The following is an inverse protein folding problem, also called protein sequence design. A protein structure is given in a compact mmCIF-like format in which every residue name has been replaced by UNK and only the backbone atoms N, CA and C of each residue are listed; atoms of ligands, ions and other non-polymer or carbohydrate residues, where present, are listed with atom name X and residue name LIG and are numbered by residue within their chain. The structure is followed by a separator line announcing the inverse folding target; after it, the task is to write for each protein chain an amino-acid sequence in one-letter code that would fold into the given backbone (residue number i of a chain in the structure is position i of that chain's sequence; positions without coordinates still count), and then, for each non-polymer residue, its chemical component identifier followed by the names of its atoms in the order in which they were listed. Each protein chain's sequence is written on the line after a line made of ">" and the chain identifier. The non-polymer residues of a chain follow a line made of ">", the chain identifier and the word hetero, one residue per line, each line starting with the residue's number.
data_IF_815327596062
#
_entry.id   IF_815327596062
#
_cell.length_a   1.000
_cell.length_b   1.000
_cell.length_c   1.000
_cell.angle_alpha   90.00
_cell.angle_beta   90.00
_cell.angle_gamma   90.00
#
_symmetry.space_group_name_H-M   'P 1'
#
loop_
_entity.id
_entity.type
_entity.pdbx_description
1 polymer ?
#
# COMPACT_ATOMS: atom_id res chain seq x y z
N UNK A 1 -83.78 -32.16 -10.01
CA UNK A 1 -83.04 -31.20 -9.25
C UNK A 1 -81.54 -31.52 -9.34
N UNK A 2 -80.83 -30.20 -9.82
CA UNK A 2 -79.76 -30.54 -10.55
C UNK A 2 -78.59 -29.64 -9.76
N UNK A 3 -77.76 -29.82 -8.65
CA UNK A 3 -76.87 -29.40 -7.95
C UNK A 3 -75.43 -29.47 -8.93
N UNK A 4 -75.13 -27.96 -9.35
CA UNK A 4 -74.11 -27.65 -10.11
C UNK A 4 -73.20 -27.37 -9.13
N UNK A 5 -71.88 -28.17 -9.01
CA UNK A 5 -70.50 -27.86 -8.09
C UNK A 5 -70.04 -26.65 -8.65
N UNK A 6 -69.47 -25.43 -8.03
CA UNK A 6 -68.58 -25.04 -8.81
C UNK A 6 -67.13 -25.60 -7.72
N UNK A 7 -66.27 -25.55 -8.79
CA UNK A 7 -64.83 -25.84 -8.20
C UNK A 7 -64.05 -24.60 -8.34
N UNK A 8 -63.84 -23.95 -7.40
CA UNK A 8 -62.69 -22.79 -7.59
C UNK A 8 -61.28 -23.09 -7.76
N UNK A 9 -61.31 -22.77 -8.59
CA UNK A 9 -59.14 -23.16 -8.82
C UNK A 9 -58.61 -22.21 -8.16
N UNK A 10 -58.06 -21.86 -7.07
CA UNK A 10 -57.28 -20.90 -6.38
C UNK A 10 -55.74 -21.03 -7.29
N UNK A 11 -55.35 -20.17 -7.84
CA UNK A 11 -54.18 -20.01 -8.50
C UNK A 11 -52.92 -19.29 -7.45
N UNK A 12 -52.17 -20.30 -6.95
CA UNK A 12 -51.25 -19.67 -6.06
C UNK A 12 -50.37 -18.82 -7.21
N UNK A 13 -50.11 -17.75 -6.98
CA UNK A 13 -49.18 -16.40 -7.77
C UNK A 13 -47.69 -16.77 -7.16
N UNK A 14 -46.80 -17.86 -6.92
CA UNK A 14 -45.78 -17.81 -6.73
C UNK A 14 -44.88 -16.57 -6.83
N UNK A 15 -44.95 -15.62 -6.35
CA UNK A 15 -43.99 -14.48 -6.17
C UNK A 15 -42.50 -15.12 -6.43
N UNK A 16 -42.02 -14.83 -7.41
CA UNK A 16 -40.24 -15.44 -7.26
C UNK A 16 -39.74 -14.46 -6.54
N UNK A 17 -39.18 -14.61 -4.96
CA UNK A 17 -38.17 -13.55 -4.88
C UNK A 17 -37.08 -13.64 -5.70
N UNK A 18 -36.68 -12.69 -5.69
CA UNK A 18 -35.43 -12.37 -6.28
C UNK A 18 -34.35 -13.01 -5.40
N UNK A 19 -33.58 -14.00 -6.63
CA UNK A 19 -32.31 -14.33 -5.69
C UNK A 19 -31.38 -13.39 -5.31
N UNK A 20 -31.06 -12.99 -4.15
CA UNK A 20 -30.25 -12.28 -3.88
C UNK A 20 -29.19 -12.57 -4.27
N UNK A 21 -28.53 -11.58 -5.38
CA UNK A 21 -26.92 -12.77 -5.78
C UNK A 21 -26.15 -12.56 -4.70
N UNK A 22 -25.63 -13.97 -4.34
CA UNK A 22 -24.72 -14.36 -3.54
C UNK A 22 -23.75 -13.22 -3.94
N UNK A 23 -23.24 -12.39 -2.36
CA UNK A 23 -21.97 -11.69 -2.69
C UNK A 23 -20.88 -12.65 -2.65
N UNK A 24 -19.59 -12.28 -3.49
CA UNK A 24 -18.91 -12.95 -4.34
C UNK A 24 -17.59 -12.57 -2.78
N UNK A 25 -17.06 -13.54 -2.29
CA UNK A 25 -16.25 -13.13 -1.11
C UNK A 25 -15.06 -13.51 -1.36
N UNK A 26 -14.08 -11.93 -1.61
CA UNK A 26 -12.79 -12.09 -2.09
C UNK A 26 -11.53 -12.11 -0.75
N UNK A 27 -10.87 -12.95 -0.46
CA UNK A 27 -9.78 -13.10 0.28
C UNK A 27 -8.33 -13.00 0.08
N UNK A 28 -7.87 -11.62 0.88
CA UNK A 28 -6.54 -11.76 0.32
C UNK A 28 -5.91 -10.69 1.76
N UNK A 29 -4.26 -11.15 1.67
CA UNK A 29 -3.61 -11.08 2.69
C UNK A 29 -2.41 -10.01 2.27
N UNK A 30 -1.90 -9.23 3.13
CA UNK A 30 -0.41 -8.71 2.72
C UNK A 30 -0.02 -7.65 3.01
N UNK A 31 0.40 -6.56 2.38
CA UNK A 31 0.73 -5.09 3.02
C UNK A 31 0.26 -4.28 3.72
N UNK A 32 0.41 -3.82 5.15
CA UNK A 32 -0.46 -2.35 5.21
C UNK A 32 -0.76 -1.28 4.59
N UNK A 33 0.34 -1.01 3.98
CA UNK A 33 0.43 -0.14 3.31
C UNK A 33 -1.24 0.17 2.65
N UNK A 34 -1.80 -0.07 2.05
CA UNK A 34 -2.95 -0.41 1.31
C UNK A 34 -4.23 -0.13 1.89
N UNK A 35 -3.95 -0.85 3.21
CA UNK A 35 -5.04 -1.30 4.36
C UNK A 35 -6.46 -0.24 4.30
N UNK A 36 -6.10 0.87 4.44
CA UNK A 36 -7.02 2.25 4.25
C UNK A 36 -7.89 2.02 3.10
N UNK A 37 -7.04 2.31 2.28
CA UNK A 37 -7.87 2.30 0.81
C UNK A 37 -8.80 1.15 0.66
N UNK A 38 -8.28 -0.15 0.73
CA UNK A 38 -8.76 -1.45 0.81
C UNK A 38 -10.11 -1.71 1.35
N UNK A 39 -10.16 -0.99 2.86
CA UNK A 39 -11.63 -1.44 3.28
C UNK A 39 -12.20 -0.64 3.09
N UNK A 40 -11.85 0.77 2.91
CA UNK A 40 -13.09 1.85 1.92
C UNK A 40 -13.77 1.10 0.70
N UNK A 41 -12.57 0.76 -0.01
CA UNK A 41 -12.85 0.03 -1.62
C UNK A 41 -13.56 -1.54 -1.36
N UNK A 42 -13.19 -2.18 -0.14
CA UNK A 42 -14.13 -3.01 0.26
C UNK A 42 -15.39 -2.89 0.17
N UNK A 43 -15.97 -2.12 1.45
CA UNK A 43 -17.03 -1.47 1.85
C UNK A 43 -17.79 -0.98 0.86
N UNK A 44 -17.54 0.09 -0.13
CA UNK A 44 -18.04 0.38 -0.85
C UNK A 44 -18.46 -0.85 -2.34
N UNK A 45 -17.58 -1.51 -2.55
CA UNK A 45 -17.82 -2.62 -3.38
C UNK A 45 -19.17 -3.77 -3.06
N UNK A 46 -19.03 -3.46 -1.85
CA UNK A 46 -19.86 -4.48 -1.32
C UNK A 46 -21.08 -3.90 -1.72
N UNK A 47 -21.41 -2.76 -1.58
CA UNK A 47 -22.42 -1.96 -2.00
C UNK A 47 -23.16 -1.72 -3.37
N UNK A 48 -21.85 -1.57 -4.12
CA UNK A 48 -21.99 -0.95 -5.19
C UNK A 48 -21.86 -2.43 -6.24
N UNK A 49 -21.28 -3.41 -5.87
CA UNK A 49 -20.87 -4.52 -7.03
C UNK A 49 -21.51 -6.16 -5.96
N UNK A 50 -21.81 -5.93 -4.80
CA UNK A 50 -21.92 -7.11 -4.32
C UNK A 50 -20.77 -8.26 -4.08
N UNK A 51 -19.55 -7.21 -4.06
CA UNK A 51 -18.26 -8.40 -3.38
C UNK A 51 -17.77 -8.00 -2.23
N UNK A 52 -18.15 -8.49 -1.76
CA UNK A 52 -17.08 -8.50 -0.19
C UNK A 52 -15.57 -8.92 -0.10
N UNK A 53 -14.73 -7.83 0.61
CA UNK A 53 -13.27 -7.96 0.67
C UNK A 53 -13.20 -8.68 2.39
N UNK A 54 -12.65 -9.46 2.32
CA UNK A 54 -11.43 -10.07 3.59
C UNK A 54 -10.29 -10.04 3.39
N UNK A 55 -9.80 -8.76 3.89
CA UNK A 55 -8.26 -8.25 3.81
C UNK A 55 -7.13 -8.39 5.30
N UNK A 56 -6.13 -9.27 5.13
CA UNK A 56 -5.66 -9.50 6.15
C UNK A 56 -4.49 -8.44 5.88
N UNK A 57 -4.06 -7.75 7.23
CA UNK A 57 -3.12 -6.77 7.02
C UNK A 57 -2.14 -7.44 7.88
N UNK A 58 -0.88 -8.33 7.03
CA UNK A 58 0.23 -8.79 8.05
C UNK A 58 1.13 -8.66 7.51
N UNK A 59 1.87 -7.72 6.63
CA UNK A 59 2.92 -7.36 5.91
C UNK A 59 3.35 -7.49 4.67
N UNK A 60 3.64 -6.98 3.87
CA UNK A 60 3.86 -7.98 2.41
C UNK A 60 4.56 -9.62 2.28
N UNK A 61 5.81 -9.64 3.43
CA UNK A 61 6.39 -10.87 3.11
C UNK A 61 5.37 -12.34 3.51
N UNK A 62 4.14 -11.67 4.38
CA UNK A 62 2.97 -12.79 4.91
C UNK A 62 2.26 -13.03 3.97
N UNK A 63 1.73 -11.62 3.14
CA UNK A 63 1.24 -11.56 1.89
C UNK A 63 1.67 -12.36 0.69
N UNK A 64 2.60 -12.52 0.29
CA UNK A 64 3.74 -13.06 -0.31
C UNK A 64 3.72 -14.70 -0.08
N UNK A 65 3.82 -14.89 1.01
CA UNK A 65 3.93 -16.62 1.84
C UNK A 65 2.49 -16.82 1.28
N UNK A 66 1.50 -16.17 1.86
CA UNK A 66 0.06 -16.68 1.48
C UNK A 66 -0.09 -17.28 0.35
N UNK A 67 0.11 -16.37 -0.70
CA UNK A 67 -0.27 -16.14 -2.12
C UNK A 67 0.55 -17.27 -2.82
N UNK A 68 1.78 -17.48 -2.34
CA UNK A 68 2.97 -18.65 -2.83
C UNK A 68 1.79 -20.18 -2.29
N UNK A 69 1.69 -20.20 -1.43
CA UNK A 69 0.74 -21.50 -0.82
C UNK A 69 -0.51 -21.60 -0.75
N UNK A 70 -0.90 -20.51 -1.81
CA UNK A 70 -2.39 -20.64 -2.47
C UNK A 70 -3.96 -20.45 -1.33
N UNK A 71 -3.32 -19.95 -0.05
CA UNK A 71 -4.11 -20.15 1.11
C UNK A 71 -5.54 -18.80 1.31
N UNK A 72 -4.95 -17.88 0.26
CA UNK A 72 -5.66 -16.52 -0.44
C UNK A 72 -5.85 -16.54 -1.71
N UNK A 73 -6.82 -15.81 -1.87
CA UNK A 73 -7.42 -15.99 -3.36
C UNK A 73 -6.54 -14.38 -3.83
N UNK A 74 -5.70 -13.38 -3.45
CA UNK A 74 -4.84 -12.67 -3.84
C UNK A 74 -3.86 -12.21 -2.54
N UNK A 75 -2.42 -11.86 -2.81
CA UNK A 75 -1.02 -11.34 -1.83
C UNK A 75 -1.26 -9.90 -2.12
N UNK A 76 -1.04 -9.26 -1.09
CA UNK A 76 -0.64 -7.55 -1.28
C UNK A 76 0.65 -7.54 -1.18
N UNK A 77 1.69 -6.49 -1.82
CA UNK A 77 3.28 -6.49 -1.70
C UNK A 77 3.26 -4.60 -2.23
N UNK A 78 3.97 -3.69 -1.10
CA UNK A 78 4.74 -2.76 -1.18
C UNK A 78 6.44 -2.77 -2.05
N UNK A 79 6.68 -4.54 -1.94
CA UNK A 79 7.72 -5.05 -2.40
C UNK A 79 7.43 -5.67 -3.93
N UNK A 80 7.72 -4.69 -5.22
CA UNK A 80 7.91 -5.68 -6.28
C UNK A 80 7.99 -6.90 -5.93
N UNK A 81 7.99 -8.03 -6.63
CA UNK A 81 8.47 -9.50 -6.95
C UNK A 81 9.68 -9.52 -8.52
N UNK A 82 10.47 -9.88 -8.01
CA UNK A 82 11.31 -9.94 -9.43
C UNK A 82 10.47 -10.54 -10.40
N UNK A 83 11.06 -10.50 -11.97
CA UNK A 83 9.94 -11.59 -12.98
C UNK A 83 10.12 -12.77 -12.51
N UNK A 84 11.67 -13.29 -12.59
CA UNK A 84 12.03 -14.68 -11.89
C UNK A 84 11.44 -15.24 -11.18
N UNK A 85 11.22 -14.59 -10.03
CA UNK A 85 10.23 -15.08 -9.06
C UNK A 85 8.38 -14.93 -9.04
N UNK A 86 8.11 -14.49 -9.63
CA UNK A 86 6.68 -14.58 -10.59
C UNK A 86 6.61 -15.68 -11.30
N UNK A 87 7.46 -15.99 -11.97
CA UNK A 87 7.39 -17.02 -12.97
C UNK A 87 7.61 -18.48 -12.31
N UNK A 88 8.82 -18.66 -11.24
CA UNK A 88 8.18 -19.30 -10.29
C UNK A 88 7.39 -19.90 -9.39
N UNK A 89 6.75 -18.89 -8.92
CA UNK A 89 6.06 -19.18 -8.13
C UNK A 89 4.60 -19.22 -9.29
N UNK A 90 4.27 -19.12 -10.34
CA UNK A 90 3.57 -18.83 -11.17
C UNK A 90 2.13 -17.58 -10.86
N UNK A 91 2.85 -16.44 -10.64
CA UNK A 91 2.19 -15.20 -10.11
C UNK A 91 2.05 -14.15 -11.00
N UNK A 92 1.07 -13.13 -11.34
CA UNK A 92 1.05 -12.19 -12.03
C UNK A 92 0.53 -11.55 -11.19
N UNK A 93 1.93 -9.99 -11.37
CA UNK A 93 1.82 -8.90 -10.65
C UNK A 93 1.17 -7.78 -11.22
N UNK A 94 0.70 -7.08 -10.65
CA UNK A 94 0.04 -5.28 -10.99
C UNK A 94 0.17 -4.31 -10.16
N UNK A 95 -0.53 -3.18 -9.95
CA UNK A 95 -0.55 -2.63 -9.24
C UNK A 95 -1.83 -1.82 -9.05
N UNK A 96 -1.88 -1.21 -7.74
CA UNK A 96 -3.79 -0.77 -7.73
C UNK A 96 -3.57 0.24 -7.33
N UNK A 97 -2.98 1.44 -6.67
CA UNK A 97 -2.98 2.59 -6.04
C UNK A 97 -1.37 2.63 -5.65
N UNK A 98 -0.99 4.47 -5.85
CA UNK A 98 0.27 4.57 -5.12
C UNK A 98 -0.46 5.25 -4.19
N UNK A 99 0.87 5.28 -2.98
CA UNK A 99 0.85 6.37 -1.48
C UNK A 99 2.35 6.53 -1.46
N UNK A 100 2.29 7.44 -0.38
CA UNK A 100 3.80 8.21 -0.26
C UNK A 100 4.08 7.20 1.43
N UNK A 101 5.46 7.06 1.57
CA UNK A 101 6.05 6.94 3.03
C UNK A 101 6.28 8.48 3.20
N UNK A 102 6.30 8.97 4.63
CA UNK A 102 6.34 10.02 5.47
C UNK A 102 7.12 9.54 6.62
N UNK A 103 7.96 10.46 6.96
CA UNK A 103 8.73 10.40 8.20
C UNK A 103 7.57 11.46 9.65
N UNK A 104 7.28 10.46 10.57
CA UNK A 104 6.50 10.89 11.60
C UNK A 104 7.22 11.22 12.61
N UNK A 105 7.09 12.08 13.59
CA UNK A 105 7.85 12.18 14.43
C UNK A 105 6.98 12.85 15.77
N UNK A 106 7.20 12.75 16.77
CA UNK A 106 6.76 13.24 18.36
C UNK A 106 8.11 13.91 18.98
N UNK A 107 7.90 15.26 18.67
CA UNK A 107 8.88 16.06 19.44
C UNK A 107 7.79 17.43 19.98
N UNK A 108 7.41 17.37 21.56
CA UNK A 108 6.89 18.87 22.16
C UNK A 108 7.55 19.91 21.49
N UNK A 109 6.48 20.64 21.06
CA UNK A 109 6.52 22.09 20.24
C UNK A 109 6.72 22.19 18.78
N UNK A 110 6.82 20.91 18.47
CA UNK A 110 6.96 20.94 17.08
C UNK A 110 5.99 20.76 16.33
N UNK A 111 5.65 21.29 15.27
CA UNK A 111 4.21 22.07 14.58
C UNK A 111 4.47 20.64 13.19
N UNK A 112 3.08 20.06 12.65
CA UNK A 112 2.95 19.49 11.60
C UNK A 112 4.23 20.34 9.85
N UNK A 113 4.89 19.32 9.42
CA UNK A 113 5.40 19.73 8.67
C UNK A 113 6.69 21.21 8.74
N UNK A 114 6.59 21.48 10.35
CA UNK A 114 7.70 22.55 10.76
C UNK A 114 9.46 21.83 10.27
N UNK A 115 9.21 20.72 11.39
CA UNK A 115 10.64 19.82 10.91
C UNK A 115 11.32 19.47 9.40
N UNK A 116 12.58 20.22 9.12
CA UNK A 116 12.85 19.76 7.86
C UNK A 116 14.46 19.06 8.19
N UNK A 117 14.73 18.36 7.48
CA UNK A 117 15.40 16.48 7.31
C UNK A 117 16.31 16.57 6.18
N UNK A 118 17.11 16.75 5.75
CA UNK A 118 18.45 16.56 5.24
C UNK A 118 18.47 14.51 5.00
N UNK A 119 18.62 14.18 3.44
CA UNK A 119 19.05 12.67 3.22
C UNK A 119 19.67 12.27 4.50
N UNK A 120 21.04 12.81 4.33
CA UNK A 120 22.18 12.51 5.93
C UNK A 120 21.74 12.33 6.98
N UNK A 121 20.68 13.69 7.33
CA UNK A 121 20.25 13.67 8.60
C UNK A 121 18.92 12.52 9.10
N UNK A 122 18.79 12.43 8.15
CA UNK A 122 17.43 10.95 8.05
C UNK A 122 18.42 9.56 8.09
N UNK A 123 19.67 9.49 7.31
CA UNK A 123 20.37 8.28 7.19
C UNK A 123 21.29 7.76 8.53
N UNK A 124 21.59 8.89 9.42
CA UNK A 124 22.10 8.93 10.55
C UNK A 124 21.47 9.36 11.76
N UNK A 125 19.94 9.43 11.57
CA UNK A 125 19.21 9.48 12.72
C UNK A 125 18.62 7.52 12.95
N UNK A 126 18.53 7.26 11.44
CA UNK A 126 17.91 5.63 11.57
C UNK A 126 19.57 4.54 11.97
N UNK A 127 20.79 5.39 11.37
CA UNK A 127 21.74 4.57 12.17
C UNK A 127 21.93 4.68 13.15
N UNK A 128 21.07 5.57 14.05
CA UNK A 128 21.88 6.03 15.39
C UNK A 128 22.93 6.70 15.85
N UNK A 129 23.79 7.58 14.63
CA UNK A 129 24.31 8.27 14.90
C UNK A 129 24.09 10.07 15.45
N UNK A 130 22.98 9.66 15.04
CA UNK A 130 22.19 11.64 15.88
C UNK A 130 21.15 10.46 16.82
N UNK A 131 21.37 11.15 18.40
CA UNK A 131 21.17 10.21 19.26
C UNK A 131 20.26 11.59 20.03
N UNK A 132 20.30 12.71 19.71
CA UNK A 132 19.25 13.70 20.16
C UNK A 132 18.68 14.45 19.30
N UNK A 133 17.62 15.29 19.39
CA UNK A 133 16.87 15.93 18.74
C UNK A 133 17.47 17.59 18.56
N UNK A 134 18.21 17.84 19.78
CA UNK A 134 19.50 19.53 19.42
C UNK A 134 20.89 19.01 18.93
N UNK A 135 20.93 18.04 18.52
CA UNK A 135 22.15 17.67 17.36
C UNK A 135 22.32 18.80 16.27
N UNK A 136 23.34 19.32 16.47
CA UNK A 136 23.90 20.71 15.66
C UNK A 136 23.40 20.55 14.43
N UNK A 137 23.45 19.33 13.53
CA UNK A 137 22.95 19.28 12.39
C UNK A 137 21.36 19.15 11.89
N UNK A 138 21.25 19.28 13.02
CA UNK A 138 18.95 19.16 13.03
C UNK A 138 19.03 20.51 13.72
N UNK A 139 19.54 21.45 14.65
CA UNK A 139 19.59 22.50 14.89
C UNK A 139 19.56 23.80 13.69
N UNK A 140 20.98 23.34 12.82
CA UNK A 140 21.13 24.28 12.08
C UNK A 140 20.05 24.41 10.54
N UNK A 141 19.56 23.01 10.18
CA UNK A 141 18.90 23.39 9.23
C UNK A 141 17.27 23.82 9.85
N UNK A 142 16.71 24.35 11.18
CA UNK A 142 15.58 23.98 11.85
C UNK A 142 15.92 25.57 12.62
N UNK A 143 16.31 26.52 12.06
CA UNK A 143 16.93 27.98 12.73
C UNK A 143 15.91 28.57 13.86
N UNK A 144 14.36 28.75 13.35
CA UNK A 144 13.44 29.17 13.69
C UNK A 144 12.57 27.83 15.19
N UNK A 145 13.06 26.58 15.28
CA UNK A 145 12.41 25.94 15.95
C UNK A 145 13.88 25.62 16.96
N UNK A 146 12.86 25.32 18.49
CA UNK A 146 13.24 24.65 19.72
C UNK A 146 13.06 23.65 19.69
N UNK A 147 14.53 23.11 19.26
CA UNK A 147 14.81 21.69 19.67
C UNK A 147 14.98 21.19 20.89
N UNK A 148 14.17 20.24 21.56
CA UNK A 148 14.88 19.78 23.07
C UNK A 148 16.04 19.34 23.15
N UNK A 149 16.65 18.97 24.72
CA UNK A 149 17.35 18.00 24.56
C UNK A 149 16.90 16.75 24.74
N UNK A 150 16.02 16.10 23.83
CA UNK A 150 15.27 14.93 23.70
C UNK A 150 16.01 14.18 23.22
N UNK A 151 16.08 12.52 23.95
CA UNK A 151 16.77 11.40 22.83
C UNK A 151 15.85 10.90 22.01
N UNK A 152 16.40 10.64 20.73
CA UNK A 152 16.03 10.17 19.26
C UNK A 152 15.86 8.66 19.46
N UNK A 153 14.40 8.24 19.32
CA UNK A 153 13.67 6.96 19.31
C UNK A 153 13.22 6.38 18.08
N UNK A 154 14.28 5.24 17.15
CA UNK A 154 13.53 5.67 16.08
C UNK A 154 12.68 4.52 16.20
N UNK A 155 11.34 4.62 15.50
CA UNK A 155 10.80 3.14 15.42
C UNK A 155 10.80 2.95 13.86
N UNK A 156 10.66 1.33 13.56
CA UNK A 156 10.32 0.63 12.48
C UNK A 156 9.80 -0.90 12.91
N UNK A 157 9.65 -1.15 11.26
CA UNK A 157 8.76 -2.62 11.06
C UNK A 157 9.26 -3.64 11.80
N UNK A 158 8.92 -4.53 12.42
CA UNK A 158 9.29 -6.25 12.91
C UNK A 158 8.60 -7.10 12.21
N UNK A 159 7.62 -6.86 11.35
CA UNK A 159 7.56 -7.50 9.92
C UNK A 159 7.80 -7.77 8.84
N UNK A 160 7.80 -8.33 7.88
CA UNK A 160 8.73 -8.65 6.53
C UNK A 160 7.39 -7.44 5.81
N UNK A 161 8.27 -6.25 5.88
CA UNK A 161 7.03 -4.80 5.14
C UNK A 161 8.12 -4.23 3.69
N UNK A 162 6.67 -4.78 2.87
CA UNK A 162 6.96 -3.64 1.59
C UNK A 162 7.25 -1.70 2.00
N UNK A 163 6.67 -1.07 2.92
CA UNK A 163 6.97 0.16 3.72
C UNK A 163 8.26 0.18 4.09
N UNK A 164 8.96 -0.94 4.84
CA UNK A 164 10.45 -0.80 5.23
C UNK A 164 10.80 -0.89 3.39
N UNK A 165 10.89 -2.13 2.93
CA UNK A 165 11.39 -2.82 1.96
C UNK A 165 11.68 -0.15 1.01
N UNK A 166 10.67 -0.39 0.54
CA UNK A 166 10.51 1.15 0.08
C UNK A 166 11.39 2.22 0.89
N UNK A 167 11.26 2.39 1.88
CA UNK A 167 12.07 3.28 3.18
C UNK A 167 13.48 2.51 3.06
N UNK A 168 13.78 1.48 2.95
CA UNK A 168 15.58 1.11 3.13
C UNK A 168 16.13 1.04 1.94
N UNK A 169 15.01 1.31 0.66
CA UNK A 169 16.17 1.41 -0.73
C UNK A 169 15.80 2.83 -1.19
N UNK A 170 15.32 3.89 -0.29
CA UNK A 170 15.07 5.24 -0.39
C UNK A 170 16.98 5.61 0.47
N UNK A 171 16.73 4.65 1.83
CA UNK A 171 18.02 5.16 2.50
C UNK A 171 19.30 4.18 1.71
N UNK A 172 19.02 3.63 1.11
CA UNK A 172 20.34 3.20 0.31
C UNK A 172 21.11 3.89 -0.88
N UNK A 173 20.06 4.81 -1.40
CA UNK A 173 20.30 5.85 -2.76
C UNK A 173 20.79 6.85 -1.83
N UNK A 174 20.61 7.30 -1.12
CA UNK A 174 20.92 8.68 -0.25
C UNK A 174 22.46 8.51 0.70
N UNK A 175 22.59 7.59 0.89
CA UNK A 175 23.80 6.94 2.36
C UNK A 175 24.57 5.61 1.46
N UNK A 176 25.64 5.71 1.22
CA UNK A 176 26.39 4.91 0.77
C UNK A 176 26.73 4.02 2.58
N UNK A 177 26.88 4.43 3.58
CA UNK A 177 26.86 4.06 4.56
C UNK A 177 25.67 3.15 5.25
N UNK A 178 24.67 3.17 4.90
CA UNK A 178 23.04 2.53 4.94
C UNK A 178 23.25 1.65 3.75
N UNK A 179 23.47 1.80 2.30
CA UNK A 179 23.86 0.76 1.39
C UNK A 179 24.77 0.13 1.77
N UNK A 180 26.10 -0.12 2.29
CA UNK A 180 27.09 -0.84 2.77
C UNK A 180 26.69 -1.88 3.91
N UNK A 181 26.15 -1.29 4.54
CA UNK A 181 26.10 -1.99 6.24
C UNK A 181 24.20 -2.36 6.20
N UNK A 182 23.35 -1.87 6.37
CA UNK A 182 21.95 -2.69 7.06
C UNK A 182 21.14 -2.62 5.28
N UNK A 183 21.62 -1.89 4.42
CA UNK A 183 20.95 -2.20 3.19
C UNK A 183 19.44 -2.43 2.94
N UNK A 184 18.89 -2.55 1.71
CA UNK A 184 17.66 -2.51 1.50
C UNK A 184 17.08 -3.85 1.44
N UNK A 185 15.59 -4.19 2.25
CA UNK A 185 15.02 -5.24 2.13
C UNK A 185 13.61 -4.81 2.67
N UNK A 186 12.95 -6.18 2.47
CA UNK A 186 11.69 -6.34 3.35
C UNK A 186 11.90 -6.24 5.02
N UNK A 187 12.84 -7.36 5.67
CA UNK A 187 13.31 -7.24 6.69
C UNK A 187 14.81 -7.10 6.60
N UNK A 188 15.35 -5.89 7.76
CA UNK A 188 16.73 -5.57 7.74
C UNK A 188 17.16 -5.96 9.28
N UNK A 189 18.57 -5.86 9.37
CA UNK A 189 18.97 -5.61 11.05
C UNK A 189 19.29 -4.30 11.49
N UNK A 190 18.18 -3.60 11.59
CA UNK A 190 18.37 -2.04 12.22
C UNK A 190 19.26 -2.10 12.95
N UNK A 191 19.52 -0.69 12.38
CA UNK A 191 21.66 -0.15 13.81
C UNK A 191 20.68 0.13 15.05
N UNK A 192 19.54 0.38 15.32
CA UNK A 192 18.80 1.65 16.40
C UNK A 192 17.52 1.25 16.04
N UNK A 193 16.85 1.30 17.25
CA UNK A 193 15.23 1.66 17.97
C UNK A 193 14.63 0.50 17.90
N UNK A 194 13.37 0.55 18.07
CA UNK A 194 12.23 -0.19 18.62
C UNK A 194 11.31 -0.87 17.16
N UNK A 195 10.73 -2.00 17.33
CA UNK A 195 10.14 -2.82 16.70
C UNK A 195 9.09 -2.67 16.85
N UNK A 196 8.00 -1.94 15.55
CA UNK A 196 6.37 -2.57 15.82
C UNK A 196 5.84 -2.96 14.46
N UNK A 197 4.81 -3.51 14.99
CA UNK A 197 4.07 -4.53 13.31
C UNK A 197 2.88 -3.71 12.66
N UNK A 198 3.43 -3.45 11.49
CA UNK A 198 2.24 -2.71 11.19
C UNK A 198 2.45 -1.45 10.63
N UNK A 199 1.92 -0.46 9.60
CA UNK A 199 1.85 1.07 9.73
C UNK A 199 1.26 1.50 11.02
N UNK A 200 0.00 1.06 11.47
CA UNK A 200 -0.17 1.30 12.83
C UNK A 200 0.20 1.13 14.19
N UNK A 201 1.32 0.36 13.93
CA UNK A 201 1.91 -0.30 15.23
C UNK A 201 3.09 0.60 15.42
N UNK A 202 3.67 1.14 14.21
CA UNK A 202 4.70 2.37 14.05
C UNK A 202 4.05 3.71 14.81
N UNK A 203 2.87 4.35 13.73
CA UNK A 203 2.32 5.60 13.92
C UNK A 203 1.72 5.46 15.42
N UNK A 204 1.06 4.22 15.90
CA UNK A 204 1.17 4.07 17.49
C UNK A 204 2.37 4.72 18.97
N UNK A 205 3.30 3.70 18.29
CA UNK A 205 4.81 3.91 18.46
C UNK A 205 5.36 5.05 19.12
N UNK A 206 5.02 6.08 17.87
CA UNK A 206 5.83 7.49 17.68
C UNK A 206 4.43 8.02 18.05
N UNK A 207 3.34 8.30 18.14
CA UNK A 207 2.68 9.40 18.98
C UNK A 207 2.69 8.73 20.35
N UNK A 208 2.85 7.85 21.13
CA UNK A 208 3.07 7.66 22.51
C UNK A 208 4.64 7.43 22.95
N UNK A 209 5.23 7.57 22.40
CA UNK A 209 6.69 7.44 22.53
C UNK A 209 7.72 9.76 22.40
N UNK A 210 7.71 9.96 23.43
CA UNK A 210 8.31 11.64 23.48
C UNK A 210 9.57 11.50 22.62
N UNK A 211 10.23 12.58 21.34
CA UNK A 211 11.66 11.92 20.81
C UNK A 211 11.42 10.80 19.82
N UNK A 212 10.37 9.73 19.68
CA UNK A 212 10.54 9.18 18.91
C UNK A 212 10.53 9.71 17.07
N UNK A 213 10.69 9.07 16.25
CA UNK A 213 10.88 9.56 14.55
C UNK A 213 10.58 7.71 13.90
N UNK A 214 9.45 8.02 12.88
CA UNK A 214 9.16 6.64 12.55
C UNK A 214 9.01 7.16 11.10
N UNK A 215 8.68 6.27 10.17
CA UNK A 215 8.37 6.01 8.96
C UNK A 215 6.87 5.81 8.97
N UNK A 216 5.99 5.81 7.99
CA UNK A 216 4.46 5.55 7.22
C UNK A 216 4.08 5.39 6.17
N UNK A 217 3.03 4.53 5.52
CA UNK A 217 2.39 5.41 4.90
C UNK A 217 1.49 6.45 5.25
N UNK A 218 1.30 7.70 3.98
CA UNK A 218 0.82 8.75 4.60
C UNK A 218 -0.72 8.57 4.94
N UNK A 219 -1.68 8.18 4.52
CA UNK A 219 -3.00 7.50 4.93
C UNK A 219 -2.99 7.89 6.47
N UNK A 220 -1.87 7.07 7.32
CA UNK A 220 -1.62 6.50 8.95
C UNK A 220 -1.33 7.74 9.22
N UNK A 221 -0.50 8.45 8.84
CA UNK A 221 -0.18 9.77 9.32
C UNK A 221 -1.50 10.65 9.34
N UNK A 222 -2.14 11.34 8.14
CA UNK A 222 -3.21 12.05 8.35
C UNK A 222 -4.31 11.06 9.30
N UNK A 223 -4.21 10.37 9.03
CA UNK A 223 -5.77 9.68 10.52
C UNK A 223 -5.56 9.90 11.47
N UNK A 224 -4.36 9.83 11.83
CA UNK A 224 -4.18 9.73 13.70
C UNK A 224 -3.71 11.26 13.77
N UNK A 225 -3.58 11.89 12.94
CA UNK A 225 -2.80 13.82 12.91
C UNK A 225 -1.68 13.68 13.71
N UNK A 226 -0.51 12.66 12.66
CA UNK A 226 0.68 12.71 13.44
C UNK A 226 1.78 13.82 12.81
N UNK A 227 2.44 14.12 13.58
CA UNK A 227 2.93 15.15 12.76
C UNK A 227 4.21 14.20 12.13
N UNK A 228 4.11 15.11 10.90
CA UNK A 228 4.94 14.94 9.62
C UNK A 228 6.28 16.03 9.51
N UNK A 229 6.82 15.26 8.82
CA UNK A 229 8.74 16.66 8.36
C UNK A 229 8.50 16.99 6.59
N UNK A 230 9.08 18.04 6.50
CA UNK A 230 9.80 18.23 5.41
C UNK A 230 11.19 17.45 4.69
N UNK A 231 11.53 16.63 3.70
CA UNK A 231 12.64 15.94 3.32
C UNK A 231 12.63 17.13 2.28
N UNK A 232 14.44 17.35 2.31
CA UNK A 232 15.45 17.93 1.06
C UNK A 232 15.30 16.50 -0.16
N UNK A 233 15.00 16.93 -0.72
CA UNK A 233 14.75 15.73 -2.03
C UNK A 233 15.83 15.99 -2.81
N UNK A 234 16.08 15.54 -4.17
CA UNK A 234 17.46 15.35 -4.90
C UNK A 234 17.52 16.47 -5.49
N UNK A 235 16.25 17.16 -5.95
CA UNK A 235 16.47 18.61 -6.77
C UNK A 235 17.15 19.55 -5.69
N UNK A 236 17.35 19.08 -3.75
CA UNK A 236 17.80 20.68 -2.97
C UNK A 236 16.85 21.50 -2.56
N UNK A 237 15.49 21.01 -3.03
CA UNK A 237 14.15 21.74 -2.14
C UNK A 237 13.53 21.13 -1.12
N UNK A 238 13.21 21.60 0.03
CA UNK A 238 13.02 21.08 1.37
C UNK A 238 11.28 21.27 0.56
N UNK A 239 11.10 19.69 0.75
CA UNK A 239 9.14 19.36 -0.07
C UNK A 239 8.13 18.80 1.60
N UNK A 240 6.72 19.34 1.50
CA UNK A 240 6.45 18.65 2.46
C UNK A 240 5.53 17.61 1.82
N UNK A 241 5.31 16.94 2.74
CA UNK A 241 4.46 15.42 2.73
C UNK A 241 2.98 15.85 2.11
N UNK A 242 2.78 16.05 0.66
CA UNK A 242 1.32 17.05 0.25
C UNK A 242 0.89 16.20 -1.09
N UNK A 243 -0.11 15.98 -1.48
CA UNK A 243 -0.27 15.26 -2.17
C UNK A 243 -0.09 16.30 -4.01
N UNK A 244 -0.08 17.31 -4.32
CA UNK A 244 0.58 17.67 -5.24
C UNK A 244 2.40 17.43 -5.21
N UNK A 245 3.01 17.33 -4.24
CA UNK A 245 4.67 16.62 -4.40
C UNK A 245 4.65 14.94 -4.71
N UNK A 246 3.38 14.79 -4.20
CA UNK A 246 3.28 13.02 -4.49
C UNK A 246 2.52 13.02 -6.38
N UNK A 247 1.70 13.60 -6.38
CA UNK A 247 1.46 13.12 -7.75
C UNK A 247 2.84 14.05 -8.69
N UNK A 248 3.43 14.83 -8.32
CA UNK A 248 4.39 15.26 -9.11
C UNK A 248 5.24 14.11 -9.13
N UNK A 249 5.65 13.14 -8.11
CA UNK A 249 6.56 11.77 -8.45
C UNK A 249 5.60 10.38 -9.88
N UNK A 250 3.98 10.49 -8.95
CA UNK A 250 3.54 9.61 -9.90
C UNK A 250 3.32 9.89 -11.62
N UNK A 251 3.53 11.12 -11.87
CA UNK A 251 3.52 11.92 -13.36
C UNK A 251 4.49 11.27 -14.42
N UNK A 252 5.76 11.14 -13.38
CA UNK A 252 6.84 10.54 -14.29
C UNK A 252 7.34 9.33 -13.92
N UNK A 253 6.05 8.20 -13.53
CA UNK A 253 6.36 6.78 -13.58
C UNK A 253 6.42 6.36 -14.75
N UNK A 254 7.59 5.44 -15.05
CA UNK A 254 7.42 4.56 -15.87
C UNK A 254 6.85 3.03 -16.16
N UNK A 255 5.49 3.45 -16.25
CA UNK A 255 4.85 1.52 -16.12
C UNK A 255 5.62 0.74 -17.45
N UNK A 256 6.35 1.07 -18.45
CA UNK A 256 6.70 0.15 -19.30
C UNK A 256 7.20 -1.26 -18.66
N UNK A 257 8.05 -0.62 -17.72
CA UNK A 257 8.65 -2.19 -17.06
C UNK A 257 8.04 -3.40 -16.50
N UNK A 258 8.82 -4.79 -16.50
CA UNK A 258 8.30 -5.79 -16.42
C UNK A 258 7.58 -5.94 -14.59
N UNK A 259 6.32 -6.76 -14.97
CA UNK A 259 5.59 -6.72 -13.65
C UNK A 259 5.44 -5.17 -13.45
N UNK A 260 5.02 -4.51 -13.94
CA UNK A 260 4.55 -2.84 -13.59
C UNK A 260 5.58 -2.29 -12.80
N UNK A 261 6.64 -2.85 -12.24
CA UNK A 261 7.37 -2.52 -11.36
C UNK A 261 8.27 -1.28 -11.64
N UNK A 262 7.27 -0.31 -11.92
CA UNK A 262 7.33 1.58 -11.87
C UNK A 262 8.41 2.00 -10.56
N UNK A 263 9.65 2.37 -10.56
CA UNK A 263 10.61 3.05 -9.35
C UNK A 263 10.23 4.28 -9.28
N UNK A 264 9.53 4.69 -8.54
CA UNK A 264 9.09 6.31 -7.90
C UNK A 264 9.97 6.88 -6.74
N UNK A 265 11.18 6.30 -6.32
CA UNK A 265 12.22 6.73 -5.11
C UNK A 265 13.45 7.33 -5.71
N UNK A 266 13.51 8.51 -5.12
CA UNK A 266 14.29 9.09 -4.88
C UNK A 266 13.94 10.32 -6.43
N UNK A 267 12.95 10.40 -7.19
CA UNK A 267 13.15 11.12 -8.71
C UNK A 267 13.46 13.12 -8.02
N UNK A 268 13.95 12.80 -9.56
CA UNK A 268 14.10 14.47 -9.73
C UNK A 268 13.20 15.10 -9.57
N UNK A 269 13.28 16.64 -9.28
CA UNK A 269 12.04 17.51 -9.66
C UNK A 269 11.98 18.35 -8.28
N UNK A 270 12.10 19.92 -8.51
CA UNK A 270 11.67 20.72 -7.36
C UNK A 270 10.49 20.39 -6.31
N UNK A 271 9.77 19.69 -6.74
CA UNK A 271 8.38 19.42 -6.13
C UNK A 271 7.75 18.13 -5.48
N UNK A 272 9.58 17.21 -5.75
CA UNK A 272 8.88 15.76 -6.41
C UNK A 272 9.35 15.40 -5.06
N UNK A 273 7.97 14.60 -4.01
CA UNK A 273 8.31 13.94 -3.11
C UNK A 273 8.96 12.79 -2.73
N UNK A 274 10.14 12.45 -2.23
CA UNK A 274 11.36 11.64 -2.49
C UNK A 274 10.73 9.96 -2.49
N UNK A 275 10.00 10.01 -1.72
CA UNK A 275 9.40 7.97 -1.16
C UNK A 275 7.80 8.07 -1.66
N UNK A 276 7.81 8.06 -2.88
CA UNK A 276 6.75 6.93 -3.52
C UNK A 276 6.51 6.02 -4.16
N UNK A 277 5.68 4.78 -3.88
CA UNK A 277 5.54 3.71 -4.52
C UNK A 277 4.27 3.20 -5.14
N UNK A 278 4.66 2.56 -5.72
CA UNK A 278 3.41 1.96 -6.23
C UNK A 278 3.01 0.38 -5.46
N UNK A 279 1.50 -0.44 -4.95
CA UNK A 279 1.33 -1.44 -4.06
C UNK A 279 0.82 -2.30 -5.17
N UNK A 280 0.97 -3.41 -5.21
CA UNK A 280 0.45 -4.52 -5.99
C UNK A 280 -0.50 -5.64 -5.34
N UNK A 281 -1.02 -6.50 -6.39
CA UNK A 281 -1.31 -7.15 -5.98
C UNK A 281 -0.42 -8.47 -6.77
N UNK A 282 -0.51 -9.84 -5.82
CA UNK A 282 0.20 -10.65 -6.47
C UNK A 282 -1.15 -12.28 -6.99
N UNK A 283 -1.20 -11.98 -8.16
CA UNK A 283 -2.56 -13.33 -8.68
C UNK A 283 -1.91 -14.40 -8.74
N UNK A 284 -2.32 -15.21 -8.96
CA UNK A 284 -1.86 -16.92 -9.20
C UNK A 284 -2.42 -16.80 -10.72
N UNK A 285 -1.23 -17.47 -11.56
CA UNK A 285 -1.42 -17.39 -13.13
C UNK A 285 -2.22 -18.61 -13.53
N UNK A 286 -1.98 -19.85 -12.50
CA UNK A 286 -2.46 -21.17 -12.65
C UNK A 286 -3.68 -21.47 -11.78
N UNK A 287 -4.74 -21.03 -11.37
CA UNK A 287 -4.97 -21.39 -10.02
C UNK A 287 -6.22 -22.53 -10.38
N UNK A 288 -6.43 -23.47 -9.47
CA UNK A 288 -6.91 -24.85 -8.83
C UNK A 288 -8.25 -24.69 -9.20
N UNK A 289 -8.80 -25.59 -9.62
CA UNK A 289 -10.09 -25.85 -9.93
C UNK A 289 -11.21 -24.92 -8.93
N UNK A 290 -10.83 -25.22 -7.72
CA UNK A 290 -11.34 -24.67 -6.61
C UNK A 290 -11.30 -23.11 -6.49
N UNK A 291 -9.98 -22.52 -6.58
CA UNK A 291 -9.55 -21.23 -6.64
C UNK A 291 -9.85 -20.24 -7.96
N UNK A 292 -10.15 -20.58 -9.29
CA UNK A 292 -10.69 -20.03 -10.23
C UNK A 292 -12.08 -18.94 -9.58
N UNK A 293 -12.63 -19.17 -9.06
CA UNK A 293 -13.96 -18.02 -8.89
C UNK A 293 -13.37 -17.43 -7.73
N UNK A 294 -12.54 -17.45 -6.90
CA UNK A 294 -11.34 -16.02 -6.35
C UNK A 294 -10.59 -15.43 -7.17
N UNK A 295 -10.02 -16.17 -8.13
CA UNK A 295 -9.17 -15.74 -9.00
C UNK A 295 -9.88 -14.27 -9.68
N UNK A 296 -11.30 -15.00 -10.14
CA UNK A 296 -11.91 -14.20 -10.94
C UNK A 296 -12.52 -12.71 -9.95
N UNK A 297 -13.39 -13.10 -8.54
CA UNK A 297 -13.44 -12.48 -7.76
C UNK A 297 -12.32 -11.29 -7.27
N UNK A 298 -10.87 -11.94 -7.68
CA UNK A 298 -10.24 -10.68 -7.36
C UNK A 298 -10.12 -9.31 -8.23
N UNK A 299 -9.81 -9.99 -9.49
CA UNK A 299 -9.95 -9.31 -10.87
C UNK A 299 -11.24 -8.43 -10.70
N UNK A 300 -12.56 -8.79 -10.46
CA UNK A 300 -13.52 -7.99 -10.38
C UNK A 300 -13.69 -6.84 -9.48
N UNK A 301 -13.10 -7.39 -8.09
CA UNK A 301 -12.96 -6.39 -7.19
C UNK A 301 -11.84 -5.51 -8.13
N UNK A 302 -10.65 -5.40 -8.24
CA UNK A 302 -9.69 -4.58 -8.17
C UNK A 302 -10.48 -3.59 -9.76
N UNK A 303 -10.83 -4.55 -10.76
CA UNK A 303 -11.54 -3.34 -12.06
C UNK A 303 -12.72 -2.43 -11.43
N UNK A 304 -13.57 -2.93 -10.55
CA UNK A 304 -14.34 -2.07 -9.60
C UNK A 304 -13.94 -0.90 -9.29
N UNK A 305 -12.79 -1.39 -8.68
CA UNK A 305 -12.07 -0.17 -7.85
C UNK A 305 -11.28 0.48 -8.50
N UNK A 306 -10.65 -0.18 -9.75
CA UNK A 306 -10.05 0.98 -10.94
C UNK A 306 -11.39 2.06 -11.45
N UNK A 307 -12.43 1.42 -11.43
CA UNK A 307 -13.46 2.61 -12.59
C UNK A 307 -14.44 3.73 -11.18
N UNK A 308 -14.37 2.96 -10.15
CA UNK A 308 -15.25 3.85 -9.22
C UNK A 308 -14.56 4.32 -7.89
N UNK A 309 -13.22 3.96 -7.44
CA UNK A 309 -12.00 4.16 -6.22
C UNK A 309 -11.33 5.14 -6.42
N UNK A 310 -11.05 6.16 -7.23
CA UNK A 310 -10.61 7.41 -7.25
C UNK A 310 -10.54 8.45 -6.77
N UNK A 311 -11.61 8.75 -5.99
CA UNK A 311 -12.02 9.25 -5.42
C UNK A 311 -12.10 9.11 -4.09
N UNK A 312 -12.06 8.00 -3.48
CA UNK A 312 -11.55 7.07 -2.47
C UNK A 312 -10.98 7.43 -2.04
N UNK A 313 -9.39 6.66 -3.31
CA UNK A 313 -8.23 6.72 -3.07
C UNK A 313 -7.40 8.76 -2.74
N UNK A 314 -8.09 9.40 -3.58
CA UNK A 314 -7.42 11.04 -3.20
C UNK A 314 -8.25 11.36 -1.90
N UNK A 315 -9.28 11.43 -1.34
CA UNK A 315 -9.58 11.66 -0.15
C UNK A 315 -8.85 10.97 0.69
N UNK A 316 -8.54 9.68 1.14
CA UNK A 316 -7.29 9.32 1.32
C UNK A 316 -5.89 9.67 1.34
N UNK A 317 -5.37 10.49 0.92
CA UNK A 317 -4.31 11.13 -0.37
C UNK A 317 -3.05 9.82 -0.98
N UNK A 318 -4.01 8.70 -1.08
CA UNK A 318 -3.42 7.71 -2.20
C UNK A 318 -3.24 8.61 -3.88
N UNK A 319 -2.83 8.06 -4.59
CA UNK A 319 -2.84 8.63 -6.03
C UNK A 319 -3.34 7.10 -6.67
N UNK A 320 -4.41 7.19 -7.60
CA UNK A 320 -4.86 6.63 -8.41
C UNK A 320 -4.09 6.70 -9.51
N UNK A 321 -4.21 5.05 -10.00
CA UNK A 321 -3.40 4.89 -11.57
C UNK A 321 -3.67 5.84 -12.80
N UNK A 322 -2.85 6.10 -13.38
CA UNK A 322 -3.49 6.26 -14.96
C UNK A 322 -4.20 5.05 -15.55
N UNK A 323 -5.53 6.07 -16.06
CA UNK A 323 -6.35 4.63 -16.63
C UNK A 323 -5.74 4.29 -18.10
N UNK A 324 -4.75 4.58 -18.47
CA UNK A 324 -4.71 3.95 -19.65
C UNK A 324 -3.54 2.42 -19.54
N UNK A 325 -3.43 2.47 -17.90
CA UNK A 325 -2.80 1.54 -17.46
C UNK A 325 -4.06 0.32 -16.53
N UNK A 326 -4.79 0.90 -16.23
CA UNK A 326 -5.92 -0.31 -16.32
C UNK A 326 -6.20 -1.19 -17.54
N UNK A 327 -5.93 -0.67 -18.93
CA UNK A 327 -6.56 -1.53 -19.72
C UNK A 327 -5.46 -2.36 -19.93
N UNK A 328 -3.96 -2.46 -19.86
CA UNK A 328 -3.25 -2.81 -20.01
C UNK A 328 -2.86 -4.16 -18.78
N UNK A 329 -3.32 -3.31 -17.32
CA UNK A 329 -3.95 -4.50 -16.24
C UNK A 329 -4.96 -5.51 -16.77
N UNK A 330 -6.00 -4.89 -17.80
CA UNK A 330 -7.18 -6.23 -17.80
C UNK A 330 -6.56 -6.46 -19.47
N UNK A 331 -5.74 -6.58 -19.37
CA UNK A 331 -5.10 -7.13 -20.83
C UNK A 331 -4.24 -8.33 -20.31
N UNK A 332 -3.47 -8.02 -19.05
CA UNK A 332 -2.40 -8.87 -18.64
C UNK A 332 -3.56 -10.07 -17.74
N UNK A 333 -4.70 -9.82 -17.14
CA UNK A 333 -5.73 -10.97 -16.71
C UNK A 333 -5.72 -11.62 -17.87
N UNK A 334 -6.34 -11.24 -19.06
CA UNK A 334 -7.05 -12.03 -19.82
C UNK A 334 -5.51 -13.35 -20.57
N UNK A 335 -4.74 -12.40 -20.66
CA UNK A 335 -3.34 -13.34 -21.22
C UNK A 335 -2.90 -14.20 -20.55
N UNK A 336 -2.33 -13.97 -19.21
CA UNK A 336 -1.81 -14.69 -18.29
C UNK A 336 -2.44 -15.73 -17.42
N UNK A 337 -4.03 -15.48 -16.82
CA UNK A 337 -4.86 -15.84 -15.54
C UNK A 337 -5.37 -16.89 -16.76
N UNK A 338 -5.00 -17.99 -16.34
CA UNK A 338 -6.28 -19.33 -17.46
C UNK A 338 -6.16 -20.62 -15.88
N UNK A 339 -7.93 -20.85 -16.53
CA UNK A 339 -8.32 -21.85 -15.94
C UNK A 339 -7.24 -23.15 -16.04
N UNK A 340 -7.77 -24.35 -15.48
CA UNK A 340 -7.10 -25.67 -15.42
C UNK A 340 -7.23 -25.99 -17.15
N UNK A 341 -7.82 -25.90 -17.78
CA UNK A 341 -8.21 -25.86 -19.32
C UNK A 341 -7.54 -24.92 -20.11
N UNK A 342 -6.83 -24.38 -19.96
CA UNK A 342 -6.26 -23.01 -20.64
C UNK A 342 -6.93 -22.26 -20.90
N UNK A 343 -8.19 -22.15 -20.69
CA UNK A 343 -8.86 -21.13 -20.91
C UNK A 343 -8.91 -19.73 -20.29
N UNK A 344 -8.80 -18.36 -20.97
CA UNK A 344 -8.74 -17.40 -19.83
C UNK A 344 -9.87 -16.95 -18.89
N UNK A 345 -9.44 -16.64 -17.62
CA UNK A 345 -10.61 -16.17 -16.63
C UNK A 345 -11.06 -15.46 -16.41
N UNK A 346 -10.30 -14.01 -16.95
CA UNK A 346 -11.02 -12.68 -17.61
C UNK A 346 -11.16 -12.75 -18.76
N UNK A 347 -12.69 -12.16 -18.97
CA UNK A 347 -13.39 -11.91 -20.38
C UNK A 347 -13.67 -10.60 -20.24
N UNK A 348 -12.86 -9.75 -21.05
CA UNK A 348 -13.62 -8.05 -20.63
C UNK A 348 -15.00 -8.13 -21.64
#
# INVERSE_FOLDING_TARGET
>A
MNRRSLLFASGAVVLARPALAQAVTVTGAGASFPRPIYERWGQAAREGASISLNYQSIGSGGGINQITNRTVDFGASDAPLPTAQLAERNLLQFPTVMGSIVLIVNIPGVADNALKLTPEVIADLFLGRITRWNDARIVELNTGLRLPNLPVSPAYRADASGTTFVFTTYLSRISDTWKTGPGAGTSIRWPAGNGARGNEGVSNTVRNTPGAIGYTENAYATVNRLVTTQIRNKSGAFVAPVMAAFQAAADVADWSVPGFAADLIDLSGATVWPIVSPTFILLPTNPTADKVAGSLGTMRFFDWCFKNGATAATQLEYMPLPSALHDRIRAAWGAQVKNPAGQAIWTA
#
